data_IF_949273713550
#
_entry.id   IF_949273713550
#
_cell.length_a   1.000
_cell.length_b   1.000
_cell.length_c   1.000
_cell.angle_alpha   90.00
_cell.angle_beta   90.00
_cell.angle_gamma   90.00
#
_symmetry.space_group_name_H-M   'P 1'
#
loop_
_entity.id
_entity.type
_entity.pdbx_description
1 polymer ?
#
# COMPACT_ATOMS: atom_id res chain seq x y z
N UNK A 1 3.91 33.30 2.28
CA UNK A 1 3.48 32.46 1.34
C UNK A 1 1.71 32.10 1.48
N UNK A 2 1.17 32.94 0.27
CA UNK A 2 -0.30 33.23 0.28
C UNK A 2 -0.61 31.89 -0.69
N UNK A 3 -1.81 31.65 0.48
CA UNK A 3 -2.53 30.01 -0.16
C UNK A 3 -3.01 30.59 -2.06
N UNK A 4 -2.60 31.23 -2.76
CA UNK A 4 -2.74 31.81 -4.22
C UNK A 4 -2.08 30.56 -5.62
N UNK A 5 -0.99 30.31 -4.47
CA UNK A 5 0.22 29.68 -5.56
C UNK A 5 0.35 28.17 -5.76
N UNK A 6 -0.94 27.42 -4.82
CA UNK A 6 -0.54 26.60 -4.59
C UNK A 6 -2.18 25.66 -5.17
N UNK A 7 -0.97 24.46 -6.60
CA UNK A 7 -1.45 23.98 -8.01
C UNK A 7 -3.03 22.89 -7.59
N UNK A 8 -3.98 22.43 -8.22
CA UNK A 8 -4.38 21.67 -7.70
C UNK A 8 -3.80 20.39 -6.94
N UNK A 9 -4.61 19.97 -5.66
CA UNK A 9 -3.96 18.31 -4.98
C UNK A 9 -5.36 17.50 -5.26
N UNK A 10 -4.39 16.44 -5.66
CA UNK A 10 -5.24 15.40 -5.93
C UNK A 10 -5.09 14.68 -4.97
N UNK A 11 -6.25 13.65 -3.80
CA UNK A 11 -5.92 12.22 -3.28
C UNK A 11 -6.13 11.31 -4.12
N UNK A 12 -5.11 10.87 -4.71
CA UNK A 12 -5.04 9.79 -5.48
C UNK A 12 -4.37 8.41 -4.38
N UNK A 13 -5.09 7.08 -5.15
CA UNK A 13 -4.44 5.80 -4.85
C UNK A 13 -3.13 5.15 -5.72
N UNK A 14 -3.14 5.95 -6.44
CA UNK A 14 -1.93 5.90 -7.65
C UNK A 14 -1.41 6.79 -7.65
N UNK A 15 -0.04 6.20 -7.77
CA UNK A 15 1.53 7.03 -8.63
C UNK A 15 1.50 7.16 -9.55
N UNK A 16 0.74 7.86 -10.57
CA UNK A 16 1.19 8.10 -12.12
C UNK A 16 2.26 8.14 -12.54
N UNK A 17 3.53 7.45 -12.04
CA UNK A 17 4.07 7.47 -12.73
C UNK A 17 4.42 6.63 -13.30
N UNK A 18 5.11 6.81 -15.18
CA UNK A 18 5.42 6.13 -16.04
C UNK A 18 6.91 5.83 -15.42
N UNK A 19 7.20 4.65 -16.40
CA UNK A 19 8.53 3.77 -16.16
C UNK A 19 9.61 4.48 -15.55
N UNK A 20 9.84 5.52 -15.65
CA UNK A 20 11.12 6.49 -14.75
C UNK A 20 10.69 7.10 -13.58
N UNK A 21 9.98 7.05 -12.92
CA UNK A 21 9.46 7.78 -11.53
C UNK A 21 10.67 7.06 -10.64
N UNK A 22 11.37 8.15 -10.05
CA UNK A 22 12.33 7.38 -8.45
C UNK A 22 11.42 6.84 -7.91
N UNK A 23 11.37 5.14 -7.72
CA UNK A 23 11.26 4.27 -7.29
C UNK A 23 9.68 4.22 -6.52
N UNK A 24 8.75 4.11 -6.83
CA UNK A 24 7.47 2.92 -6.06
C UNK A 24 7.88 1.75 -5.54
N UNK A 25 8.63 1.82 -4.17
CA UNK A 25 8.87 1.37 -2.96
C UNK A 25 8.24 -0.04 -2.54
N UNK A 26 7.48 -0.58 -3.84
CA UNK A 26 6.58 -1.55 -3.37
C UNK A 26 6.92 -2.86 -2.54
N UNK A 27 7.57 -1.99 -1.27
CA UNK A 27 8.33 -3.38 -0.79
C UNK A 27 6.51 -3.65 0.46
N UNK A 28 5.82 -3.30 0.61
CA UNK A 28 4.34 -3.92 1.31
C UNK A 28 4.65 -3.33 2.95
N UNK A 29 3.61 -3.01 3.38
CA UNK A 29 3.69 -2.34 4.89
C UNK A 29 4.41 -3.57 5.82
N UNK A 30 5.63 -2.78 6.59
CA UNK A 30 5.77 -3.73 7.66
C UNK A 30 5.59 -4.36 8.72
N UNK A 31 3.65 -3.86 8.53
CA UNK A 31 3.19 -4.97 9.26
C UNK A 31 2.98 -6.33 8.76
N UNK A 32 2.55 -6.10 7.43
CA UNK A 32 2.21 -7.45 6.30
C UNK A 32 3.65 -7.96 6.23
N UNK A 33 5.07 -7.72 6.60
CA UNK A 33 6.00 -8.67 6.66
C UNK A 33 6.08 -9.46 7.95
N UNK A 34 5.79 -8.84 9.07
CA UNK A 34 5.40 -9.27 10.00
C UNK A 34 4.48 -10.89 10.10
N UNK A 35 3.56 -10.75 9.24
CA UNK A 35 2.72 -11.67 9.25
C UNK A 35 2.97 -13.22 8.42
N UNK A 36 3.86 -12.84 7.32
CA UNK A 36 4.60 -13.66 6.16
C UNK A 36 5.61 -14.12 6.83
N UNK A 37 6.41 -13.41 8.13
CA UNK A 37 7.37 -13.86 8.46
C UNK A 37 6.89 -15.69 9.69
N UNK A 38 5.98 -14.78 10.20
CA UNK A 38 5.06 -15.96 11.05
C UNK A 38 4.48 -17.15 10.41
N UNK A 39 4.09 -16.98 9.45
CA UNK A 39 3.52 -18.20 8.39
C UNK A 39 4.53 -18.71 8.05
N UNK A 40 5.66 -18.18 7.58
CA UNK A 40 6.95 -18.98 6.79
C UNK A 40 7.44 -19.69 7.93
N UNK A 41 8.22 -19.15 8.90
CA UNK A 41 8.06 -20.07 10.19
C UNK A 41 7.41 -20.57 10.70
N UNK A 42 6.32 -20.72 10.41
CA UNK A 42 5.52 -21.69 11.06
C UNK A 42 5.23 -23.08 10.04
N UNK A 43 5.23 -23.00 8.58
CA UNK A 43 4.89 -23.78 7.82
C UNK A 43 6.42 -24.34 7.92
N UNK A 44 7.40 -23.63 7.67
CA UNK A 44 9.16 -24.80 7.93
C UNK A 44 8.69 -25.19 9.24
N UNK A 45 8.62 -25.17 10.31
CA UNK A 45 8.86 -26.04 11.62
C UNK A 45 7.91 -26.94 11.49
N UNK A 46 6.71 -26.92 10.83
CA UNK A 46 5.35 -27.69 10.34
C UNK A 46 6.16 -28.94 9.62
N UNK A 47 6.75 -28.31 8.37
CA UNK A 47 7.42 -29.57 7.33
C UNK A 47 8.46 -30.07 8.36
N UNK A 48 9.74 -29.73 8.85
CA UNK A 48 10.82 -29.60 9.58
C UNK A 48 10.38 -31.16 10.69
N UNK A 49 9.03 -31.46 11.64
CA UNK A 49 8.33 -31.70 12.33
C UNK A 49 8.08 -33.45 11.86
N UNK A 50 7.96 -33.34 10.22
CA UNK A 50 7.53 -34.18 9.37
C UNK A 50 8.90 -35.30 9.00
N UNK A 51 10.09 -34.45 8.97
CA UNK A 51 11.35 -34.59 8.74
C UNK A 51 11.74 -35.78 9.52
N UNK A 52 11.65 -34.97 11.10
CA UNK A 52 12.75 -35.70 12.23
C UNK A 52 11.53 -37.02 12.62
N UNK A 53 11.08 -37.34 12.24
CA UNK A 53 10.08 -38.67 12.40
C UNK A 53 9.20 -37.22 13.45
N UNK A 54 7.87 -37.71 13.64
CA UNK A 54 6.93 -37.13 13.80
C UNK A 54 7.09 -36.38 15.22
N UNK A 55 7.52 -35.32 15.46
CA UNK A 55 7.92 -33.89 16.21
C UNK A 55 7.21 -33.32 16.61
N UNK A 56 5.88 -33.96 17.26
CA UNK A 56 4.36 -33.87 17.50
C UNK A 56 4.76 -32.48 18.44
N UNK A 57 5.20 -32.23 18.91
CA UNK A 57 5.45 -30.70 19.46
C UNK A 57 5.97 -29.12 18.72
N UNK A 58 6.81 -29.94 17.79
CA UNK A 58 7.25 -29.29 16.54
C UNK A 58 6.21 -28.70 15.84
N UNK A 59 5.27 -29.59 15.40
CA UNK A 59 4.12 -29.36 14.68
C UNK A 59 3.47 -28.49 15.41
N UNK A 60 2.66 -29.01 16.62
CA UNK A 60 2.42 -27.63 17.41
C UNK A 60 2.48 -26.50 17.28
N UNK A 61 3.86 -25.90 17.60
CA UNK A 61 4.36 -24.68 17.34
C UNK A 61 4.12 -24.55 16.41
N UNK A 62 4.57 -25.20 14.88
CA UNK A 62 4.06 -24.19 13.65
C UNK A 62 2.70 -24.25 13.36
N UNK A 63 1.57 -25.14 14.62
CA UNK A 63 0.33 -24.57 13.74
C UNK A 63 0.09 -23.20 14.73
N UNK A 64 0.57 -23.35 16.01
CA UNK A 64 -0.16 -21.85 16.46
C UNK A 64 0.79 -20.51 16.09
N UNK A 65 1.99 -20.93 14.80
CA UNK A 65 2.54 -19.61 14.00
C UNK A 65 1.85 -19.41 13.56
N UNK A 66 1.17 -20.60 12.74
CA UNK A 66 0.32 -20.60 11.30
C UNK A 66 -0.78 -19.57 11.42
N UNK A 67 -1.57 -20.03 12.45
CA UNK A 67 -3.14 -19.32 13.35
C UNK A 67 -2.85 -17.81 14.07
N UNK A 68 -1.69 -17.47 14.66
CA UNK A 68 -1.38 -16.30 14.71
C UNK A 68 -0.83 -15.57 13.28
N UNK A 69 -0.30 -15.96 12.34
CA UNK A 69 0.17 -15.47 11.05
C UNK A 69 -1.00 -14.74 10.13
N UNK A 70 -2.00 -16.29 10.07
CA UNK A 70 -2.78 -15.68 9.62
C UNK A 70 -4.41 -15.05 10.25
N UNK A 71 -4.02 -14.54 11.90
CA UNK A 71 -4.63 -13.51 12.49
C UNK A 71 -3.88 -11.87 11.74
N UNK A 72 -2.71 -12.15 12.23
CA UNK A 72 -1.87 -11.29 11.73
C UNK A 72 -2.58 -10.55 10.35
N UNK A 73 -2.66 -11.47 9.20
CA UNK A 73 -3.26 -10.81 7.41
C UNK A 73 -4.76 -10.69 7.95
N UNK A 74 -5.09 -10.77 8.82
CA UNK A 74 -6.72 -10.20 8.71
C UNK A 74 -6.50 -8.81 9.30
N UNK A 75 -6.05 -8.37 10.38
CA UNK A 75 -5.67 -7.17 10.92
C UNK A 75 -4.40 -6.43 10.05
N UNK A 76 -3.76 -6.72 9.36
CA UNK A 76 -2.65 -6.10 8.82
C UNK A 76 -3.08 -5.56 7.53
N UNK A 77 -4.68 -6.29 7.26
CA UNK A 77 -5.24 -6.33 5.62
C UNK A 77 -4.15 -6.69 4.30
N UNK A 78 -3.53 -7.63 4.48
CA UNK A 78 -2.20 -8.05 3.37
C UNK A 78 -2.57 -7.95 1.95
N UNK A 79 -3.92 -7.75 1.57
CA UNK A 79 -4.07 -8.18 0.33
C UNK A 79 -4.02 -6.33 -0.27
N UNK A 80 -4.30 -5.66 0.88
CA UNK A 80 -4.46 -4.10 0.66
C UNK A 80 -2.90 -3.44 0.16
N UNK A 81 -2.34 -3.90 0.96
CA UNK A 81 -1.25 -3.82 1.41
C UNK A 81 0.08 -3.78 -0.01
N UNK A 82 -0.10 -4.33 -1.30
CA UNK A 82 0.39 -4.58 -2.57
C UNK A 82 -0.44 -3.61 -3.87
N UNK A 83 -1.84 -3.86 -3.17
CA UNK A 83 -2.47 -3.10 -4.50
C UNK A 83 -2.89 -1.53 -4.19
N UNK A 84 -2.90 -1.19 -2.97
CA UNK A 84 -3.34 0.56 -3.02
C UNK A 84 -2.20 1.02 -1.83
N UNK A 85 -1.51 2.21 -2.06
CA UNK A 85 -1.00 2.88 -1.56
C UNK A 85 -1.88 3.77 -0.64
N UNK A 86 -1.79 4.39 0.21
CA UNK A 86 -2.26 5.21 1.49
C UNK A 86 -2.66 6.47 0.39
N UNK A 87 -3.89 6.79 0.15
CA UNK A 87 -4.19 7.80 0.29
C UNK A 87 -3.57 9.23 0.50
N UNK A 88 -2.70 9.88 -0.23
CA UNK A 88 -1.48 10.59 -0.08
C UNK A 88 -2.16 12.04 -1.14
N UNK A 89 -2.00 13.62 -0.39
CA UNK A 89 -1.99 14.98 -0.95
C UNK A 89 -0.88 15.14 -1.94
N UNK A 90 -0.94 14.44 -3.60
CA UNK A 90 -0.20 14.91 -4.91
C UNK A 90 -0.39 15.79 -5.14
N UNK A 91 0.77 16.94 -5.39
CA UNK A 91 0.19 17.70 -6.49
C UNK A 91 -0.13 17.40 -7.54
N UNK A 92 -0.71 17.66 -8.35
CA UNK A 92 -1.55 16.88 -10.03
C UNK A 92 -0.09 17.61 -11.22
N UNK A 93 0.07 16.29 -11.53
CA UNK A 93 1.15 16.49 -12.79
C UNK A 93 0.42 17.45 -13.43
N UNK A 94 0.92 18.53 -13.93
CA UNK A 94 0.64 19.24 -15.25
C UNK A 94 0.01 19.10 -16.41
N UNK A 95 -1.10 18.52 -16.29
CA UNK A 95 -1.98 17.26 -17.69
C UNK A 95 -2.52 18.82 -18.77
N UNK A 96 -1.74 18.37 -19.83
CA UNK A 96 -2.41 19.52 -20.84
C UNK A 96 -3.64 19.09 -21.43
N UNK A 97 -4.77 18.53 -20.70
CA UNK A 97 -5.45 17.92 -21.47
C UNK A 97 -6.65 19.21 -21.59
N UNK A 98 -7.65 18.87 -22.40
CA UNK A 98 -8.80 20.18 -23.05
C UNK A 98 -9.86 20.99 -21.62
N UNK A 99 -10.01 19.50 -20.43
CA UNK A 99 -10.51 19.60 -19.67
C UNK A 99 -10.13 20.66 -18.46
N UNK A 100 -8.37 19.89 -17.97
CA UNK A 100 -7.99 21.09 -17.19
C UNK A 100 -8.25 22.44 -17.47
N UNK A 101 -7.49 22.89 -19.26
CA UNK A 101 -7.98 24.23 -19.73
C UNK A 101 -9.23 24.76 -19.07
N UNK A 102 -10.29 23.93 -19.43
CA UNK A 102 -11.88 24.56 -19.52
C UNK A 102 -11.31 24.73 -17.69
N UNK A 103 -11.53 23.89 -16.83
CA UNK A 103 -11.85 24.00 -15.44
C UNK A 103 -10.57 24.97 -14.69
N UNK A 104 -9.66 25.57 -15.56
CA UNK A 104 -9.29 26.75 -14.89
C UNK A 104 -9.36 27.96 -15.39
N UNK A 105 -10.09 28.14 -16.81
CA UNK A 105 -11.04 28.90 -16.78
C UNK A 105 -11.74 29.74 -16.29
N UNK A 106 -12.97 28.98 -16.14
CA UNK A 106 -13.91 28.54 -14.91
C UNK A 106 -13.74 29.00 -13.47
N UNK A 107 -13.03 28.61 -13.21
CA UNK A 107 -12.37 29.06 -11.87
C UNK A 107 -11.72 30.59 -11.62
N UNK A 108 -10.58 31.12 -12.86
CA UNK A 108 -10.55 32.35 -12.92
C UNK A 108 -11.66 32.91 -13.31
N UNK A 109 -12.80 32.88 -14.04
CA UNK A 109 -13.89 33.95 -14.20
C UNK A 109 -14.76 33.91 -12.74
N UNK A 110 -14.99 32.87 -12.19
CA UNK A 110 -15.61 33.02 -11.15
C UNK A 110 -15.45 33.98 -10.04
N UNK A 111 -14.23 33.97 -10.03
CA UNK A 111 -13.31 34.90 -8.86
C UNK A 111 -13.25 36.15 -9.30
N UNK A 112 -13.36 36.80 -10.32
CA UNK A 112 -13.38 37.76 -11.14
C UNK A 112 -14.91 38.37 -10.97
N UNK A 113 -15.65 37.85 -10.73
CA UNK A 113 -17.46 38.31 -10.21
C UNK A 113 -17.39 37.81 -9.29
N UNK A 114 -16.85 38.08 -8.32
CA UNK A 114 -17.26 38.51 -6.78
C UNK A 114 -16.25 39.63 -6.05
#
# INVERSE_FOLDING_TARGET
MTESEAGPYIRGYQQEGGAWAPTNNHRGRLGSWVAVAFLTVGFALGGLSLVMGPAWWLMAAGAVLILVGGGLCLVTDIFTDVVLDDPHDVAEEPHTTPLYRIKRRLRRTGHATR
#
